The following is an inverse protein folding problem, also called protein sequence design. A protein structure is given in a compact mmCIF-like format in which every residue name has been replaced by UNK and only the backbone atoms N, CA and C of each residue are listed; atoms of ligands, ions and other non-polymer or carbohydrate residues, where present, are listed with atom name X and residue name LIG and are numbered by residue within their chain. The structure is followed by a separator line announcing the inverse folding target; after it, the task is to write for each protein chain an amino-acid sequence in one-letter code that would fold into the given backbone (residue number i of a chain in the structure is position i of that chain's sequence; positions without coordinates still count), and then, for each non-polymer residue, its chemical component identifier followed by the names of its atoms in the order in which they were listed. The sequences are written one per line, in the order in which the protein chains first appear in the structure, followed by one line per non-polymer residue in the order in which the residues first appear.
data_IF_160187328317
#
_entry.id   IF_160187328317
#
_cell.length_a   1.000
_cell.length_b   1.000
_cell.length_c   1.000
_cell.angle_alpha   90.00
_cell.angle_beta   90.00
_cell.angle_gamma   90.00
#
_symmetry.space_group_name_H-M   'P 1'
#
loop_
_entity.id
_entity.type
_entity.pdbx_description
1 polymer ?
#
# COMPACT_ATOMS: atom_id res chain seq x y z
N UNK A 1 0.30 11.57 6.59
CA UNK A 1 0.50 9.86 6.27
C UNK A 1 0.33 9.17 5.11
N UNK A 2 -1.24 9.39 5.11
CA UNK A 2 -1.70 8.12 3.79
C UNK A 2 -2.99 9.23 3.18
N UNK A 3 -3.40 8.99 2.17
CA UNK A 3 -4.36 9.37 1.37
C UNK A 3 -5.47 8.26 1.01
N UNK A 4 -6.46 7.92 0.81
CA UNK A 4 -7.54 6.71 0.71
C UNK A 4 -8.71 6.84 -0.29
N UNK A 5 -8.32 5.77 -1.43
CA UNK A 5 -9.52 6.19 -2.50
C UNK A 5 -10.16 4.87 -2.36
N UNK A 6 -11.35 4.86 -2.54
CA UNK A 6 -12.20 3.82 -2.65
C UNK A 6 -12.48 3.70 -4.44
N UNK A 7 -12.48 2.86 -5.24
CA UNK A 7 -12.79 2.90 -6.13
C UNK A 7 -13.82 1.63 -6.51
N UNK A 8 -15.34 2.16 -6.93
CA UNK A 8 -16.00 1.09 -7.16
C UNK A 8 -15.95 0.21 -6.42
N UNK A 9 -16.59 0.97 -5.47
CA UNK A 9 -16.12 0.20 -3.74
C UNK A 9 -16.93 1.62 -2.98
N UNK A 10 -18.01 1.02 -1.57
CA UNK A 10 -18.34 1.49 -1.15
C UNK A 10 -17.30 1.56 0.43
N UNK A 11 -17.44 3.10 0.86
CA UNK A 11 -17.03 3.51 2.10
C UNK A 11 -16.59 2.93 3.05
N UNK A 12 -15.92 2.01 3.88
CA UNK A 12 -15.73 1.07 5.15
C UNK A 12 -14.93 1.31 6.28
N UNK A 13 -15.73 1.95 7.57
CA UNK A 13 -14.69 2.10 8.59
C UNK A 13 -14.14 1.20 9.04
N UNK A 14 -14.24 -0.04 8.63
CA UNK A 14 -13.09 -1.30 9.46
C UNK A 14 -12.32 -1.04 8.49
N UNK A 15 -11.96 -1.03 7.43
CA UNK A 15 -11.05 -0.97 6.41
C UNK A 15 -10.02 0.17 7.02
N UNK A 16 -10.86 1.33 7.18
CA UNK A 16 -10.02 2.56 7.72
C UNK A 16 -8.78 2.82 8.99
N UNK A 17 -10.02 1.91 9.59
CA UNK A 17 -9.21 1.70 10.99
C UNK A 17 -8.00 0.70 11.05
N UNK A 18 -8.10 -0.41 10.54
CA UNK A 18 -7.18 -1.33 9.97
C UNK A 18 -5.86 -0.07 9.10
N UNK A 19 -6.30 0.39 8.34
CA UNK A 19 -4.98 1.41 7.42
C UNK A 19 -4.37 2.03 8.22
N UNK A 20 -5.10 2.86 9.33
CA UNK A 20 -4.46 3.49 9.86
C UNK A 20 -3.56 3.14 11.12
N UNK A 21 -3.99 1.46 11.88
CA UNK A 21 -2.98 1.07 12.50
C UNK A 21 -1.84 1.15 11.72
N UNK A 22 -2.09 0.20 10.48
CA UNK A 22 -0.75 -0.72 10.22
C UNK A 22 0.43 0.46 9.99
N UNK A 23 -0.52 1.43 9.11
CA UNK A 23 0.31 2.13 8.27
C UNK A 23 1.38 3.41 9.15
N UNK A 24 0.61 3.38 10.30
CA UNK A 24 1.10 4.35 11.89
C UNK A 24 2.00 3.56 12.44
N UNK A 25 2.22 2.30 12.41
CA UNK A 25 3.29 1.59 12.92
C UNK A 25 4.28 1.19 11.74
N UNK A 26 4.02 1.09 10.29
CA UNK A 26 5.06 1.11 9.51
C UNK A 26 6.10 2.28 9.71
N UNK A 27 5.18 3.70 9.24
CA UNK A 27 5.91 4.65 9.64
C UNK A 27 7.00 5.04 11.28
N UNK A 28 6.45 4.65 11.99
CA UNK A 28 7.47 4.59 13.44
C UNK A 28 8.03 3.85 12.86
N UNK A 29 8.14 2.52 13.15
CA UNK A 29 9.16 1.45 12.79
C UNK A 29 10.39 2.29 11.71
N UNK A 30 9.88 2.75 10.62
CA UNK A 30 10.98 3.28 9.57
C UNK A 30 11.37 4.71 10.58
N UNK A 31 11.05 4.98 11.37
CA UNK A 31 11.66 6.29 11.64
C UNK A 31 11.06 7.35 10.92
N UNK A 32 10.07 7.45 10.23
CA UNK A 32 9.61 8.95 8.91
C UNK A 32 8.09 9.37 9.76
N UNK A 33 7.73 9.11 10.65
CA UNK A 33 6.62 9.61 11.42
C UNK A 33 6.23 10.92 11.37
N UNK A 34 7.40 11.62 11.29
CA UNK A 34 7.90 13.30 11.38
C UNK A 34 7.98 13.73 10.07
N UNK A 35 8.40 12.77 9.39
CA UNK A 35 8.56 13.04 7.75
C UNK A 35 7.23 13.61 7.25
N UNK A 36 7.20 14.40 6.15
CA UNK A 36 6.47 14.94 5.59
C UNK A 36 5.76 13.93 4.45
N UNK A 37 6.44 12.47 3.90
CA UNK A 37 6.34 11.35 3.13
C UNK A 37 4.93 10.92 3.64
N UNK A 38 4.46 10.57 2.35
CA UNK A 38 2.92 10.30 2.62
C UNK A 38 2.51 8.43 1.68
N UNK A 39 1.55 7.87 1.44
CA UNK A 39 1.57 7.20 0.64
C UNK A 39 0.20 7.21 -0.32
N UNK A 40 -0.52 6.81 -1.32
CA UNK A 40 -1.62 7.09 -1.92
C UNK A 40 -2.24 5.17 -1.64
N UNK A 41 -3.11 5.14 -1.20
CA UNK A 41 -3.87 3.28 -1.21
C UNK A 41 -5.57 3.87 -1.63
N UNK A 42 -5.55 2.69 -2.63
CA UNK A 42 -6.83 2.36 -3.61
C UNK A 42 -7.15 1.00 -3.13
N UNK A 43 -8.78 1.23 -2.36
CA UNK A 43 -9.12 -0.06 -2.57
C UNK A 43 -10.35 -0.14 -3.59
N UNK A 44 -10.04 -1.12 -4.53
CA UNK A 44 -11.00 -1.29 -5.19
C UNK A 44 -11.45 -2.91 -5.77
N UNK A 45 -12.13 -3.65 -6.66
CA UNK A 45 -12.42 -4.70 -7.05
C UNK A 45 -11.57 -5.36 -8.34
N UNK A 46 -12.08 -6.57 -7.84
CA UNK A 46 -10.46 -7.52 -8.79
C UNK A 46 -10.60 -7.34 -10.56
N UNK A 47 -12.01 -6.66 -10.89
CA UNK A 47 -11.74 -6.62 -12.82
C UNK A 47 -10.93 -5.05 -12.38
N UNK A 48 -10.85 -3.92 -11.88
CA UNK A 48 -10.27 -2.77 -11.56
C UNK A 48 -8.36 -3.28 -11.36
N UNK A 49 -8.38 -3.91 -10.47
CA UNK A 49 -6.87 -3.89 -10.47
C UNK A 49 -6.39 -4.97 -11.37
N UNK A 50 -7.24 -5.89 -12.36
CA UNK A 50 -6.69 -6.53 -13.34
C UNK A 50 -6.71 -5.44 -14.40
N UNK A 51 -7.43 -4.55 -14.68
CA UNK A 51 -7.03 -3.51 -15.82
C UNK A 51 -5.89 -2.58 -15.10
N UNK A 52 -5.89 -2.02 -14.20
CA UNK A 52 -4.88 -1.50 -13.76
C UNK A 52 -3.41 -2.34 -13.86
N UNK A 53 -2.98 -3.32 -13.81
CA UNK A 53 -2.11 -4.22 -13.74
C UNK A 53 -1.69 -4.72 -15.39
N UNK A 54 -2.84 -4.81 -16.37
CA UNK A 54 -2.41 -4.93 -17.60
C UNK A 54 -2.16 -3.47 -18.03
N UNK A 55 -2.45 -1.85 -17.56
CA UNK A 55 -2.68 -0.69 -18.05
C UNK A 55 -0.84 -0.07 -17.66
N UNK A 56 -0.10 -0.62 -16.83
CA UNK A 56 0.64 -0.32 -15.88
C UNK A 56 2.45 -1.36 -16.06
N UNK A 57 1.80 -2.50 -15.95
CA UNK A 57 2.93 -3.22 -15.68
C UNK A 57 2.98 -4.48 -17.11
N UNK A 58 1.88 -4.57 -17.96
CA UNK A 58 1.49 -5.27 -18.81
C UNK A 58 0.94 -7.03 -18.37
N UNK A 59 0.62 -7.05 -17.43
CA UNK A 59 0.14 -7.97 -17.05
C UNK A 59 -1.24 -8.19 -17.24
N UNK A 60 -1.71 -9.61 -17.68
CA UNK A 60 -3.05 -9.37 -17.90
C UNK A 60 -3.72 -10.24 -16.81
N UNK A 61 -3.46 -10.08 -15.80
CA UNK A 61 -4.09 -11.03 -14.85
C UNK A 61 -4.89 -10.25 -13.79
N UNK A 62 -5.42 -10.47 -12.87
CA UNK A 62 -5.89 -9.66 -11.64
C UNK A 62 -4.65 -10.14 -10.68
N UNK A 63 -4.65 -9.74 -9.33
CA UNK A 63 -3.85 -9.71 -8.47
C UNK A 63 -4.19 -9.54 -6.63
N UNK A 64 -4.08 -9.55 -6.02
CA UNK A 64 -4.35 -9.27 -4.68
C UNK A 64 -4.15 -7.48 -4.13
N UNK A 65 -2.58 -7.35 -4.55
CA UNK A 65 -1.81 -6.20 -4.08
C UNK A 65 -0.95 -5.55 -5.48
N UNK A 66 -1.24 -4.24 -5.64
CA UNK A 66 -0.23 -3.31 -6.44
C UNK A 66 0.96 -2.59 -5.81
N UNK A 67 2.31 -2.21 -5.83
CA UNK A 67 2.70 -1.15 -5.49
C UNK A 67 3.25 -0.71 -6.74
N UNK A 68 3.17 0.76 -5.76
CA UNK A 68 3.97 1.69 -7.74
C UNK A 68 5.41 2.76 -6.63
N UNK A 69 5.91 2.13 -6.52
CA UNK A 69 7.32 3.06 -5.85
C UNK A 69 7.38 4.52 -6.95
N UNK A 70 7.44 5.23 -6.66
CA UNK A 70 7.82 7.02 -6.96
C UNK A 70 9.50 6.95 -6.77
N UNK A 71 10.15 6.33 -5.28
CA UNK A 71 11.92 6.84 -5.23
C UNK A 71 12.27 5.55 -5.37
N UNK A 72 13.73 5.56 -6.30
CA UNK A 72 14.26 4.48 -6.07
C UNK A 72 15.18 4.20 -4.41
N UNK A 73 15.51 3.23 -4.01
CA UNK A 73 15.91 3.23 -2.83
C UNK A 73 16.93 3.79 -2.44
N UNK A 74 17.91 4.47 -2.67
CA UNK A 74 19.39 5.20 -2.84
C UNK A 74 18.59 6.80 -2.67
N UNK A 75 17.93 7.37 -3.24
CA UNK A 75 17.09 8.11 -3.58
C UNK A 75 16.12 8.96 -2.57
N UNK A 76 15.84 7.77 -1.80
CA UNK A 76 14.65 7.85 -0.59
C UNK A 76 15.71 7.91 0.45
N UNK A 77 16.63 6.69 0.85
CA UNK A 77 17.82 6.38 1.87
C UNK A 77 18.01 7.93 2.22
N UNK A 78 18.36 8.72 1.17
CA UNK A 78 19.19 10.03 1.05
C UNK A 78 18.47 11.20 1.90
N UNK A 79 17.30 10.54 1.14
CA UNK A 79 16.17 12.18 1.69
C UNK A 79 15.45 12.13 3.31
N UNK A 80 15.65 11.12 3.46
CA UNK A 80 15.49 10.07 4.92
C UNK A 80 16.64 11.24 5.96
N UNK A 81 17.87 10.12 5.45
CA UNK A 81 18.99 10.75 5.99
C UNK A 81 19.19 12.27 6.42
N UNK A 82 19.14 12.72 5.27
CA UNK A 82 19.25 14.67 5.28
C UNK A 82 18.07 14.94 5.59
N UNK A 83 17.15 15.03 6.13
CA UNK A 83 15.46 15.04 5.84
C UNK A 83 15.32 16.51 5.24
N UNK A 84 15.59 16.37 3.64
CA UNK A 84 14.74 16.54 2.86
C UNK A 84 14.37 16.41 2.32
N UNK A 85 12.56 16.87 2.69
CA UNK A 85 11.55 16.34 2.15
C UNK A 85 10.66 17.91 1.70
N UNK A 86 10.33 17.10 0.64
CA UNK A 86 9.33 18.73 -0.02
C UNK A 86 8.37 18.81 0.70
N UNK A 87 7.44 19.59 0.05
CA UNK A 87 6.04 19.46 0.82
C UNK A 87 5.18 17.74 -0.52
N UNK A 88 3.96 17.23 0.97
CA UNK A 88 3.88 16.43 -0.53
C UNK A 88 4.93 15.44 -1.05
N UNK A 89 5.92 15.29 -0.62
CA UNK A 89 6.42 14.11 -1.10
C UNK A 89 5.77 12.82 -0.90
N UNK A 90 5.74 11.79 -2.24
CA UNK A 90 4.66 10.76 -2.02
C UNK A 90 5.94 10.10 -1.94
N UNK A 91 5.37 8.48 -1.41
CA UNK A 91 6.33 7.74 -1.66
C UNK A 91 5.70 6.51 -2.57
N UNK A 92 4.41 5.89 -2.89
CA UNK A 92 4.25 5.90 -3.81
C UNK A 92 2.52 5.55 -3.83
N UNK A 93 2.08 4.64 -4.13
CA UNK A 93 0.72 4.11 -4.71
C UNK A 93 0.36 2.62 -4.26
N UNK A 94 -0.61 2.38 -3.51
CA UNK A 94 -0.84 0.72 -2.83
C UNK A 94 -1.66 0.65 -3.59
N UNK A 95 -2.66 -0.43 -4.38
CA UNK A 95 -3.71 -0.68 -5.03
C UNK A 95 -3.93 -2.03 -4.23
N UNK A 96 -5.24 -2.14 -3.49
CA UNK A 96 -5.77 -3.62 -3.08
C UNK A 96 -6.65 -4.07 -3.45
N UNK A 97 -7.24 -5.32 -3.85
CA UNK A 97 -8.24 -5.93 -4.07
C UNK A 97 -9.49 -6.22 -2.65
N UNK A 98 -10.01 -6.32 -2.75
CA UNK A 98 -10.53 -6.29 -1.21
C UNK A 98 -11.71 -7.40 -1.39
N UNK A 99 -11.86 -7.94 -2.48
CA UNK A 99 -12.69 -9.57 -2.95
C UNK A 99 -11.24 -10.01 -2.53
N UNK A 100 -9.87 -10.63 -3.14
CA UNK A 100 -8.93 -11.14 -3.08
C UNK A 100 -8.64 -11.06 -1.66
N UNK A 101 -8.60 -10.01 -0.60
CA UNK A 101 -8.30 -9.95 0.65
C UNK A 101 -8.64 -11.29 1.36
N UNK A 102 -10.09 -11.10 0.98
CA UNK A 102 -11.52 -11.72 1.96
C UNK A 102 -10.96 -13.39 1.43
N UNK A 103 -10.83 -13.51 -0.24
CA UNK A 103 -10.90 -14.73 -0.97
C UNK A 103 -9.36 -15.43 -0.21
N UNK A 104 -8.39 -14.98 0.06
CA UNK A 104 -7.37 -15.52 0.30
C UNK A 104 -7.05 -15.50 1.98
N UNK A 105 -7.66 -14.58 2.89
CA UNK A 105 -8.05 -14.56 4.11
C UNK A 105 -8.87 -16.18 4.59
N UNK A 106 -9.36 -16.46 4.00
CA UNK A 106 -10.52 -17.46 4.22
C UNK A 106 -8.96 -18.83 3.40
N UNK A 107 -8.68 -18.77 2.22
CA UNK A 107 -8.11 -20.11 1.83
C UNK A 107 -6.91 -20.25 2.72
N UNK A 108 -6.25 -19.09 3.55
CA UNK A 108 -5.11 -19.53 4.99
C UNK A 108 -5.58 -19.76 5.79
N UNK A 109 -7.02 -19.68 6.27
CA UNK A 109 -7.56 -19.52 7.53
C UNK A 109 -6.84 -18.64 8.32
N UNK A 110 -6.74 -17.53 7.79
CA UNK A 110 -6.49 -16.12 8.61
C UNK A 110 -7.81 -15.22 8.33
N UNK A 111 -7.58 -14.20 10.04
CA UNK A 111 -8.86 -13.42 9.70
C UNK A 111 -8.66 -12.31 8.55
N UNK A 112 -9.80 -11.89 8.35
CA UNK A 112 -9.51 -10.68 7.07
C UNK A 112 -8.63 -9.59 7.50
N UNK A 113 -8.82 -9.17 9.04
CA UNK A 113 -7.85 -8.57 9.44
C UNK A 113 -6.40 -8.37 9.35
N UNK A 114 -6.00 -9.78 9.53
CA UNK A 114 -4.49 -9.77 9.29
C UNK A 114 -4.21 -10.19 8.01
N UNK A 115 -4.75 -10.75 7.13
CA UNK A 115 -4.61 -10.49 5.63
C UNK A 115 -3.96 -9.60 4.84
N UNK A 116 -5.21 -8.18 5.20
CA UNK A 116 -4.96 -6.92 5.07
C UNK A 116 -4.17 -6.53 5.53
N UNK A 117 -3.97 -6.40 6.60
CA UNK A 117 -2.48 -5.74 7.22
C UNK A 117 -1.32 -6.40 6.71
N UNK A 118 -1.00 -7.95 6.23
CA UNK A 118 -0.17 -8.44 5.60
C UNK A 118 0.10 -7.57 3.81
N UNK A 119 -0.79 -7.30 3.74
CA UNK A 119 -0.63 -6.63 2.29
C UNK A 119 -0.39 -5.12 2.23
N UNK A 120 -1.03 -4.10 3.45
CA UNK A 120 -0.59 -2.84 3.80
C UNK A 120 0.72 -3.06 4.02
N UNK A 121 1.25 -3.93 4.73
CA UNK A 121 2.96 -4.20 5.08
C UNK A 121 3.88 -4.58 4.13
N UNK A 122 3.39 -5.50 3.40
CA UNK A 122 4.03 -5.66 2.21
C UNK A 122 4.44 -4.83 0.99
N UNK A 123 2.78 -3.67 0.89
CA UNK A 123 3.11 -2.58 -0.35
C UNK A 123 3.98 -1.89 0.07
N UNK A 124 3.71 -1.41 1.49
CA UNK A 124 4.42 -0.13 2.18
C UNK A 124 5.90 -0.67 2.11
N UNK A 125 6.83 -1.58 2.51
CA UNK A 125 7.93 -2.00 2.26
C UNK A 125 8.53 -2.09 0.99
N UNK A 126 7.77 -2.18 0.11
CA UNK A 126 8.29 -2.11 -1.39
C UNK A 126 7.91 -0.98 -1.74
N UNK A 127 6.95 -0.45 -1.53
CA UNK A 127 7.83 1.12 -1.70
C UNK A 127 8.54 2.02 -1.06
N UNK A 128 9.08 1.26 -0.16
CA UNK A 128 10.38 1.98 0.82
C UNK A 128 11.60 1.07 -0.13
N UNK A 129 11.78 0.56 -1.49
CA UNK A 129 12.60 -0.13 -1.88
C UNK A 129 13.19 -1.18 -1.29
N UNK A 130 12.28 -2.38 -0.88
CA UNK A 130 12.59 -3.72 -0.06
C UNK A 130 11.89 -4.49 -1.25
N UNK A 131 13.00 -5.80 -1.64
CA UNK A 131 12.57 -6.53 -3.06
C UNK A 131 11.87 -7.69 -2.64
N UNK A 132 12.42 -7.82 -1.22
CA UNK A 132 11.39 -9.61 -1.19
C UNK A 132 10.88 -9.39 0.50
N UNK A 133 9.71 -9.34 0.50
CA UNK A 133 8.86 -8.98 1.91
C UNK A 133 8.16 -10.54 2.12
#
# INVERSE_FOLDING_TARGET
MYQLEYLDLEENNAYEKIIKKVIEQCFKEEKIEESKLYISITLTTPQNIHKINKQYRNVDNETDVLSFPIFEKKELEEKIKTKRFEHEDILGDIVISIDRVTEQAKEYGHSFEREFAYMLVHGFYHLMGYDHI
#
